data_IF_385690484330
#
_entry.id   IF_385690484330
#
_cell.length_a   1.000
_cell.length_b   1.000
_cell.length_c   1.000
_cell.angle_alpha   90.00
_cell.angle_beta   90.00
_cell.angle_gamma   90.00
#
_symmetry.space_group_name_H-M   'P 1'
#
loop_
_entity.id
_entity.type
_entity.pdbx_description
1 polymer ?
#
# COMPACT_ATOMS: atom_id res chain seq x y z
N UNK A 1 11.92 -1.26 -2.55
CA UNK A 1 10.88 -1.42 -2.06
C UNK A 1 10.46 -2.36 -1.17
N UNK A 2 10.38 -2.24 0.10
CA UNK A 2 10.23 -3.72 0.86
C UNK A 2 8.70 -3.38 1.27
N UNK A 3 7.50 -4.45 0.99
CA UNK A 3 6.42 -4.13 1.13
C UNK A 3 5.94 -5.36 1.68
N UNK A 4 5.63 -5.01 3.17
CA UNK A 4 4.71 -5.93 3.93
C UNK A 4 3.65 -6.08 4.09
N UNK A 5 2.46 -7.05 3.67
CA UNK A 5 0.96 -6.84 3.84
C UNK A 5 1.20 -7.72 5.42
N UNK A 6 -0.05 -6.99 6.18
CA UNK A 6 -0.49 -7.97 7.22
C UNK A 6 -2.19 -7.39 6.96
N UNK A 7 -2.98 -8.72 7.20
CA UNK A 7 -4.01 -9.67 7.13
C UNK A 7 -4.78 -9.60 8.36
N UNK A 8 -4.97 -9.35 9.21
CA UNK A 8 -5.51 -9.78 10.64
C UNK A 8 -4.28 -9.80 11.53
N UNK A 9 -3.71 -8.91 11.76
CA UNK A 9 -2.30 -8.83 12.23
C UNK A 9 -1.34 -10.40 12.05
N UNK A 10 -1.49 -10.64 10.61
CA UNK A 10 -0.75 -11.62 9.84
C UNK A 10 0.00 -11.62 8.78
N UNK A 11 1.01 -11.63 8.83
CA UNK A 11 1.75 -11.13 7.55
C UNK A 11 1.56 -12.26 6.49
N UNK A 12 1.58 -11.57 5.44
CA UNK A 12 0.93 -12.50 4.39
C UNK A 12 2.08 -12.34 3.17
N UNK A 13 2.75 -13.10 3.18
CA UNK A 13 3.33 -13.21 1.61
C UNK A 13 2.81 -13.17 0.43
N UNK A 14 3.14 -12.12 -0.44
CA UNK A 14 3.00 -12.02 -1.35
C UNK A 14 3.99 -12.26 -2.72
N UNK A 15 3.15 -12.92 -3.64
CA UNK A 15 4.19 -12.86 -4.69
C UNK A 15 4.34 -12.30 -5.59
N UNK A 16 5.21 -12.56 -6.51
CA UNK A 16 5.55 -11.26 -7.11
C UNK A 16 5.67 -10.73 -8.06
N UNK A 17 4.10 -11.09 -8.81
CA UNK A 17 3.41 -10.85 -9.33
C UNK A 17 2.35 -9.52 -8.73
N UNK A 18 1.68 -9.88 -7.60
CA UNK A 18 1.22 -8.88 -6.82
C UNK A 18 1.90 -8.15 -5.99
N UNK A 19 3.12 -8.39 -5.86
CA UNK A 19 4.14 -7.37 -5.24
C UNK A 19 4.30 -6.07 -6.66
N UNK A 20 4.35 -6.82 -7.40
CA UNK A 20 4.57 -5.39 -8.84
C UNK A 20 3.69 -4.57 -8.91
N UNK A 21 1.94 -5.16 -9.12
CA UNK A 21 0.79 -4.44 -8.90
C UNK A 21 0.66 -2.98 -7.98
N UNK A 22 0.49 -3.76 -6.63
CA UNK A 22 0.78 -3.11 -5.76
C UNK A 22 1.85 -1.91 -5.86
N UNK A 23 2.99 -1.88 -5.89
CA UNK A 23 3.79 -0.84 -5.82
C UNK A 23 3.62 -0.24 -6.90
N UNK A 24 3.01 -0.39 -8.25
CA UNK A 24 3.18 0.56 -9.26
C UNK A 24 1.91 1.08 -9.17
N UNK A 25 0.95 0.69 -8.56
CA UNK A 25 -0.64 1.85 -8.31
C UNK A 25 -0.12 2.50 -6.87
N UNK A 26 0.89 2.12 -6.33
CA UNK A 26 0.62 3.35 -4.87
C UNK A 26 1.32 4.08 -5.21
N UNK A 27 2.63 3.69 -5.91
CA UNK A 27 3.73 4.72 -6.48
C UNK A 27 3.10 5.97 -7.09
N UNK A 28 1.58 5.53 -7.96
CA UNK A 28 1.62 6.08 -8.80
C UNK A 28 0.50 7.03 -8.33
N UNK A 29 0.14 6.61 -7.11
CA UNK A 29 -1.12 7.41 -6.64
C UNK A 29 -0.03 8.47 -5.80
N UNK A 30 0.86 7.88 -5.03
CA UNK A 30 1.53 8.84 -3.99
C UNK A 30 2.01 10.43 -5.29
N UNK A 31 2.71 9.94 -6.36
CA UNK A 31 3.23 11.09 -7.74
C UNK A 31 1.98 12.09 -8.08
N UNK A 32 0.85 11.67 -7.89
CA UNK A 32 -0.17 12.14 -8.44
C UNK A 32 -0.85 13.21 -7.39
N UNK A 33 -0.60 13.16 -6.08
CA UNK A 33 -0.55 14.15 -5.02
C UNK A 33 0.23 15.01 -5.28
N UNK A 34 -0.09 16.55 -5.59
CA UNK A 34 0.71 17.10 -5.90
C UNK A 34 1.07 18.04 -4.22
N UNK A 35 1.29 17.58 -3.22
CA UNK A 35 1.06 17.62 -1.90
C UNK A 35 2.43 16.95 -1.14
N UNK A 36 3.11 16.55 -2.21
CA UNK A 36 4.02 15.84 -1.44
C UNK A 36 5.12 14.87 -2.14
N UNK A 37 6.72 15.73 -2.10
CA UNK A 37 7.82 15.38 -2.39
C UNK A 37 8.19 14.68 -2.96
N UNK A 38 8.89 15.05 -3.99
CA UNK A 38 9.21 13.51 -4.96
C UNK A 38 10.20 13.02 -3.99
N UNK A 39 10.99 13.25 -3.37
CA UNK A 39 12.06 12.56 -2.33
C UNK A 39 11.62 12.11 -1.15
N UNK A 40 10.34 11.59 -1.86
CA UNK A 40 10.24 10.83 -0.14
C UNK A 40 10.22 9.69 0.44
N UNK A 41 10.42 8.96 1.48
CA UNK A 41 11.71 8.00 2.24
C UNK A 41 10.56 6.87 2.44
N UNK A 42 8.96 7.01 2.89
CA UNK A 42 8.67 6.06 3.06
C UNK A 42 6.82 6.15 2.48
N UNK A 43 6.58 4.98 2.88
CA UNK A 43 4.78 5.52 2.20
C UNK A 43 3.61 4.08 2.96
N UNK A 44 3.30 4.78 4.16
CA UNK A 44 2.34 3.62 4.38
C UNK A 44 0.98 3.90 4.39
N UNK A 45 -0.09 2.60 4.10
CA UNK A 45 -1.34 2.84 3.77
C UNK A 45 -1.63 1.61 4.74
N UNK A 46 -2.85 2.18 5.60
CA UNK A 46 -3.69 1.13 6.36
C UNK A 46 -5.17 1.48 6.17
N UNK A 47 -5.55 0.40 5.90
CA UNK A 47 -7.19 -0.03 5.20
C UNK A 47 -7.96 -0.78 6.34
N UNK A 48 -8.67 -0.20 7.25
CA UNK A 48 -9.87 -1.05 7.63
C UNK A 48 -11.14 -1.54 7.09
N UNK A 49 -11.35 -2.81 7.26
CA UNK A 49 -12.40 -3.07 6.89
C UNK A 49 -13.89 -2.33 7.59
N UNK A 50 -14.61 -1.81 6.55
CA UNK A 50 -15.92 -1.22 6.81
C UNK A 50 -16.75 -2.15 7.73
N UNK A 51 -16.72 -1.93 8.66
CA UNK A 51 -18.12 -2.62 9.81
C UNK A 51 -19.49 -1.97 8.63
N UNK A 52 -19.88 -3.40 8.12
CA UNK A 52 -21.12 -3.34 7.50
C UNK A 52 -22.11 -2.94 8.76
N UNK A 53 -22.90 -1.86 8.28
CA UNK A 53 -23.85 -1.73 9.40
C UNK A 53 -24.98 -2.58 8.62
N UNK A 54 -25.53 -3.81 9.14
CA UNK A 54 -26.47 -4.48 8.67
C UNK A 54 -28.04 -3.46 9.27
#
# INVERSE_FOLDING_TARGET
MKIELLVDERKVQMNDFVQKIIVNVIKAMVETLHTIDSEWKEISIHIEKDKLKE
#
